data_IF_319894509210
#
_entry.id   IF_319894509210
#
_cell.length_a   1.000
_cell.length_b   1.000
_cell.length_c   1.000
_cell.angle_alpha   90.00
_cell.angle_beta   90.00
_cell.angle_gamma   90.00
#
_symmetry.space_group_name_H-M   'P 1'
#
loop_
_entity.id
_entity.type
_entity.pdbx_description
1 polymer ?
#
# COMPACT_ATOMS: atom_id res chain seq x y z
N UNK A 1 22.31 -12.45 39.15
CA UNK A 1 21.29 -11.79 38.43
C UNK A 1 20.33 -11.92 37.75
N UNK A 2 18.80 -11.94 37.71
CA UNK A 2 17.94 -12.32 37.26
C UNK A 2 17.96 -12.22 35.97
N UNK A 3 17.79 -12.97 34.57
CA UNK A 3 17.93 -13.05 33.57
C UNK A 3 16.91 -12.16 32.78
N UNK A 4 16.99 -10.90 32.21
CA UNK A 4 16.08 -9.97 32.21
C UNK A 4 15.68 -10.11 30.83
N UNK A 5 16.08 -10.69 30.13
CA UNK A 5 16.03 -10.50 28.54
C UNK A 5 15.06 -12.06 28.04
N UNK A 6 13.56 -12.03 27.75
CA UNK A 6 12.70 -12.95 27.45
C UNK A 6 12.37 -11.90 26.08
N UNK A 7 12.43 -12.65 25.09
CA UNK A 7 12.20 -11.56 23.69
C UNK A 7 10.93 -11.43 23.43
N UNK A 8 9.69 -12.46 23.94
CA UNK A 8 8.22 -12.21 24.37
C UNK A 8 7.94 -11.25 25.16
N UNK A 9 8.31 -10.80 26.25
CA UNK A 9 7.97 -9.75 27.21
C UNK A 9 8.13 -8.27 26.63
N UNK A 10 9.09 -8.08 25.37
CA UNK A 10 9.86 -6.88 24.72
C UNK A 10 8.73 -6.64 23.37
N UNK A 11 8.91 -8.09 22.81
CA UNK A 11 8.11 -7.74 21.51
C UNK A 11 6.36 -7.01 22.01
N UNK A 12 6.12 -7.78 22.90
CA UNK A 12 4.86 -6.99 23.55
C UNK A 12 4.53 -5.96 23.59
N UNK A 13 6.16 -4.64 24.82
CA UNK A 13 5.67 -3.85 25.31
C UNK A 13 6.10 -2.81 24.23
N UNK A 14 7.19 -3.04 23.64
CA UNK A 14 7.79 -2.57 22.40
C UNK A 14 6.84 -1.91 21.14
N UNK A 15 5.73 -2.93 21.10
CA UNK A 15 4.76 -2.75 20.29
C UNK A 15 3.27 -1.44 20.63
N UNK A 16 3.50 -0.58 21.92
CA UNK A 16 3.01 0.62 22.17
C UNK A 16 3.55 1.49 20.76
N UNK A 17 2.28 2.79 20.91
CA UNK A 17 2.89 4.01 19.79
C UNK A 17 4.20 3.94 18.92
N UNK A 18 5.19 3.94 19.65
CA UNK A 18 6.70 4.16 19.10
C UNK A 18 6.43 2.66 17.63
N UNK A 19 6.02 1.58 17.97
CA UNK A 19 6.66 1.09 17.19
C UNK A 19 6.01 1.04 16.02
N UNK A 20 4.32 1.67 15.88
CA UNK A 20 3.74 2.00 15.07
C UNK A 20 3.89 2.59 14.26
N UNK A 21 4.72 3.96 14.92
CA UNK A 21 5.12 5.22 14.42
C UNK A 21 6.30 4.63 13.45
N UNK A 22 7.49 3.76 13.90
CA UNK A 22 8.34 3.69 13.14
C UNK A 22 8.40 2.62 11.99
N UNK A 23 7.21 1.61 12.61
CA UNK A 23 6.35 0.78 11.15
C UNK A 23 6.01 1.50 9.84
N UNK A 24 5.56 3.07 10.43
CA UNK A 24 5.05 3.84 8.75
C UNK A 24 6.42 4.35 8.32
N UNK A 25 7.37 4.90 9.24
CA UNK A 25 8.46 5.82 8.52
C UNK A 25 9.71 4.60 8.45
N UNK A 26 9.24 3.44 8.33
CA UNK A 26 10.75 2.53 8.07
C UNK A 26 9.29 1.38 7.43
N UNK A 27 8.90 1.29 6.56
CA UNK A 27 8.05 0.04 6.04
C UNK A 27 8.85 -0.85 5.59
N UNK A 28 9.76 -1.28 5.28
CA UNK A 28 10.61 -2.37 5.18
C UNK A 28 11.35 -2.96 6.34
N UNK A 29 11.57 -2.32 7.86
CA UNK A 29 11.92 -2.58 8.93
C UNK A 29 10.81 -3.90 9.69
N UNK A 30 11.77 -5.21 10.32
CA UNK A 30 11.35 -5.03 11.56
C UNK A 30 10.83 -5.19 12.70
N UNK A 31 9.62 -5.74 13.28
CA UNK A 31 9.46 -5.38 14.62
C UNK A 31 10.95 -5.75 15.53
N UNK A 32 11.44 -6.68 15.38
CA UNK A 32 12.97 -7.62 15.40
C UNK A 32 13.61 -6.19 15.71
N UNK A 33 14.13 -5.29 14.63
CA UNK A 33 14.46 -4.59 14.34
C UNK A 33 14.57 -3.45 15.14
N UNK A 34 13.44 -2.96 15.39
CA UNK A 34 12.42 -2.17 16.00
C UNK A 34 13.30 -2.18 17.41
N UNK A 35 12.83 -3.29 18.18
CA UNK A 35 13.02 -4.03 19.70
C UNK A 35 14.98 -4.04 19.63
N UNK A 36 15.34 -4.33 18.98
CA UNK A 36 16.50 -4.00 18.83
C UNK A 36 17.31 -2.48 18.89
N UNK A 37 16.96 -1.85 18.23
CA UNK A 37 17.00 -0.25 18.08
C UNK A 37 16.89 0.27 19.86
N UNK A 38 15.49 0.00 20.82
CA UNK A 38 14.83 0.10 21.70
C UNK A 38 16.00 -0.28 22.89
N UNK A 39 16.19 -1.45 22.86
CA UNK A 39 17.03 -2.51 23.44
C UNK A 39 18.64 -1.74 23.26
N UNK A 40 18.99 -1.17 22.27
CA UNK A 40 20.60 -0.88 21.91
C UNK A 40 20.63 0.37 22.70
N UNK A 41 19.40 1.60 22.48
CA UNK A 41 19.40 2.63 23.65
C UNK A 41 18.84 2.39 24.83
N UNK A 42 18.24 1.39 25.21
CA UNK A 42 18.54 1.13 27.00
C UNK A 42 19.07 0.79 27.88
N UNK A 43 20.40 -0.38 27.19
CA UNK A 43 20.99 -0.83 27.89
C UNK A 43 22.57 0.11 27.51
N UNK A 44 22.23 1.01 27.46
CA UNK A 44 23.28 2.08 26.83
C UNK A 44 24.77 0.89 25.82
N UNK A 45 24.15 0.43 25.17
CA UNK A 45 24.89 -0.76 24.12
C UNK A 45 26.18 0.25 23.47
N UNK A 46 25.85 1.19 23.20
CA UNK A 46 26.88 1.95 22.92
C UNK A 46 28.26 2.57 23.92
N UNK A 47 27.83 3.16 24.92
CA UNK A 47 28.70 3.26 25.61
C UNK A 47 29.99 2.10 26.64
N UNK A 48 28.96 0.90 26.42
CA UNK A 48 29.65 -0.91 26.39
C UNK A 48 30.56 -1.25 25.27
N UNK A 49 30.22 -1.01 24.36
CA UNK A 49 30.92 -0.61 23.12
C UNK A 49 32.36 0.01 23.05
N UNK A 50 32.32 0.95 23.33
CA UNK A 50 32.68 1.95 23.41
C UNK A 50 33.91 1.91 24.91
N UNK A 51 33.44 1.44 25.80
CA UNK A 51 34.58 1.02 26.31
C UNK A 51 35.23 -0.36 26.75
N UNK A 52 34.48 -1.33 26.13
CA UNK A 52 34.93 -2.25 26.61
C UNK A 52 35.60 -3.18 25.08
N UNK A 53 34.74 -2.24 23.38
CA UNK A 53 35.43 -2.78 22.63
C UNK A 53 36.17 -2.22 21.58
N UNK A 54 37.22 -1.54 21.88
CA UNK A 54 37.89 -0.55 21.19
C UNK A 54 39.13 -1.31 20.37
N UNK A 55 39.43 -2.43 21.10
CA UNK A 55 40.84 -3.10 20.23
C UNK A 55 40.12 -3.58 18.52
N UNK A 56 41.28 -3.67 17.84
CA UNK A 56 41.27 -4.39 16.46
C UNK A 56 40.73 -5.50 16.48
N UNK A 57 41.28 -6.21 17.55
CA UNK A 57 40.88 -7.89 17.63
C UNK A 57 39.74 -7.82 18.05
N UNK A 58 38.37 -7.45 18.75
CA UNK A 58 36.89 -7.19 19.05
C UNK A 58 36.28 -7.04 17.92
N UNK A 59 36.81 -5.85 17.04
CA UNK A 59 36.49 -5.53 15.98
C UNK A 59 36.82 -6.44 15.05
N UNK A 60 37.21 -7.20 14.63
CA UNK A 60 37.76 -8.35 14.32
C UNK A 60 36.82 -9.69 14.18
N UNK A 61 36.69 -10.26 16.00
CA UNK A 61 35.65 -11.08 16.19
C UNK A 61 34.35 -10.75 15.61
N UNK A 62 33.60 -9.07 15.79
CA UNK A 62 32.27 -8.82 15.49
C UNK A 62 32.38 -9.42 14.25
N UNK A 63 32.96 -8.62 13.70
CA UNK A 63 32.78 -8.95 12.17
C UNK A 63 32.55 -10.32 11.49
N UNK A 64 33.58 -11.69 12.05
CA UNK A 64 33.75 -12.41 11.77
C UNK A 64 32.11 -13.02 12.15
N UNK A 65 31.77 -13.26 13.25
CA UNK A 65 30.70 -13.65 14.00
C UNK A 65 29.51 -13.03 13.03
N UNK A 66 29.07 -11.61 13.24
CA UNK A 66 28.44 -11.71 11.87
C UNK A 66 28.23 -12.20 10.60
N UNK A 67 29.44 -12.03 9.84
CA UNK A 67 29.66 -13.01 8.85
C UNK A 67 28.78 -14.72 8.79
N UNK A 68 29.22 -15.11 10.04
CA UNK A 68 28.43 -16.49 10.71
C UNK A 68 27.18 -16.35 10.73
N UNK A 69 26.82 -15.59 10.99
CA UNK A 69 25.09 -15.01 11.55
C UNK A 69 24.98 -14.73 9.83
N UNK A 70 25.18 -14.14 8.94
CA UNK A 70 24.59 -13.94 7.54
C UNK A 70 24.47 -14.99 6.91
N UNK A 71 26.05 -15.76 6.96
CA UNK A 71 25.54 -17.55 6.34
C UNK A 71 24.45 -18.04 6.50
N UNK A 72 23.25 -17.53 7.30
CA UNK A 72 22.33 -19.10 7.49
C UNK A 72 21.34 -18.36 6.91
N UNK A 73 21.81 -17.61 5.90
CA UNK A 73 20.72 -16.51 4.67
C UNK A 73 19.94 -16.42 4.85
N UNK A 74 18.80 -15.98 6.22
CA UNK A 74 17.45 -15.40 6.91
C UNK A 74 17.48 -14.27 6.21
N UNK A 75 18.30 -13.59 6.68
CA UNK A 75 17.85 -12.18 5.84
C UNK A 75 17.86 -12.06 4.47
N UNK A 76 18.61 -13.18 3.87
CA UNK A 76 18.28 -13.13 2.33
C UNK A 76 17.22 -14.06 1.78
N UNK A 77 16.84 -14.69 2.52
CA UNK A 77 15.08 -15.52 2.35
C UNK A 77 14.37 -14.52 2.71
N UNK A 78 14.70 -13.85 4.10
CA UNK A 78 12.83 -12.84 3.76
C UNK A 78 13.02 -11.25 2.82
N UNK A 79 14.27 -11.11 2.04
CA UNK A 79 14.05 -10.10 0.98
C UNK A 79 13.74 -10.87 0.11
N UNK A 80 14.01 -12.16 -0.38
CA UNK A 80 13.28 -12.84 -1.48
C UNK A 80 11.72 -12.70 -0.93
N UNK A 81 11.38 -13.15 -0.44
CA UNK A 81 9.97 -13.05 0.24
C UNK A 81 9.14 -11.76 0.09
N UNK A 82 9.87 -10.57 0.35
CA UNK A 82 8.97 -9.10 0.64
C UNK A 82 8.70 -8.81 -1.09
N UNK A 83 10.58 -9.64 -1.88
CA UNK A 83 10.25 -9.56 -3.76
C UNK A 83 8.97 -10.01 -3.80
N UNK A 84 8.58 -11.14 -3.23
CA UNK A 84 7.86 -11.86 -4.33
C UNK A 84 6.41 -11.56 -3.85
N UNK A 85 6.64 -11.12 -2.69
CA UNK A 85 5.08 -10.36 -2.49
C UNK A 85 4.68 -9.24 -2.90
N UNK A 86 5.64 -7.61 -2.91
CA UNK A 86 5.55 -6.76 -4.05
C UNK A 86 5.53 -7.39 -5.54
N UNK A 87 5.93 -8.01 -6.02
CA UNK A 87 5.83 -8.53 -7.38
C UNK A 87 4.81 -8.96 -7.65
N UNK A 88 4.15 -9.84 -7.06
CA UNK A 88 2.76 -10.50 -6.82
C UNK A 88 1.65 -9.29 -6.46
N UNK A 89 1.63 -8.30 -5.73
CA UNK A 89 1.12 -7.28 -5.64
C UNK A 89 0.68 -6.37 -6.68
N UNK A 90 1.92 -6.34 -7.40
CA UNK A 90 1.98 -5.48 -8.63
C UNK A 90 1.07 -6.32 -9.83
N UNK A 91 1.88 -7.34 -9.98
CA UNK A 91 0.66 -8.11 -11.07
C UNK A 91 -0.26 -8.12 -10.90
N UNK A 92 -1.06 -8.39 -9.60
CA UNK A 92 -2.31 -8.00 -9.62
C UNK A 92 -3.19 -6.85 -9.72
N UNK A 93 -2.44 -5.46 -9.21
CA UNK A 93 -3.23 -4.68 -9.49
C UNK A 93 -2.95 -4.33 -11.27
N UNK A 94 -1.74 -4.84 -11.82
CA UNK A 94 -1.45 -4.76 -13.39
C UNK A 94 -2.54 -5.57 -13.88
N UNK A 95 -2.81 -6.53 -13.40
CA UNK A 95 -4.40 -7.41 -14.48
C UNK A 95 -5.44 -6.94 -13.62
N UNK A 96 -5.26 -6.27 -13.09
CA UNK A 96 -6.72 -5.84 -12.57
C UNK A 96 -7.12 -4.18 -13.31
N UNK A 97 -5.74 -3.25 -13.61
CA UNK A 97 -5.74 -2.59 -14.66
C UNK A 97 -5.99 -2.85 -16.27
N UNK A 98 -5.33 -4.22 -16.65
CA UNK A 98 -5.42 -4.75 -18.00
C UNK A 98 -7.06 -5.05 -18.08
N UNK A 99 -7.65 -5.44 -17.36
CA UNK A 99 -8.92 -6.00 -17.24
C UNK A 99 -10.26 -5.27 -17.74
N UNK A 100 -10.00 -3.36 -16.61
CA UNK A 100 -10.64 -2.74 -16.16
C UNK A 100 -10.45 -2.24 -17.92
N UNK A 101 -9.24 -2.09 -18.39
CA UNK A 101 -8.96 -0.91 -19.59
C UNK A 101 -9.88 -1.84 -20.91
N UNK A 102 -9.91 -3.01 -20.45
CA UNK A 102 -10.31 -4.10 -21.72
C UNK A 102 -12.43 -3.48 -21.89
N UNK A 103 -13.04 -3.33 -20.48
CA UNK A 103 -14.13 -3.14 -20.93
C UNK A 103 -14.74 -1.74 -21.08
N UNK A 104 -13.49 -1.11 -20.82
CA UNK A 104 -14.39 0.14 -21.49
C UNK A 104 -15.59 1.26 -20.66
N UNK A 105 -15.11 2.67 -21.17
CA UNK A 105 -16.73 3.48 -20.03
C UNK A 105 -17.29 3.24 -20.55
N UNK A 106 -18.69 2.74 -19.84
CA UNK A 106 -19.66 3.04 -20.81
C UNK A 106 -21.00 4.24 -20.23
N UNK A 107 -21.75 4.76 -21.27
CA UNK A 107 -22.17 6.00 -20.99
C UNK A 107 -23.41 5.76 -21.42
N UNK A 108 -24.02 4.77 -21.83
CA UNK A 108 -25.78 4.52 -22.13
C UNK A 108 -26.62 4.23 -21.29
N UNK A 109 -27.68 5.01 -20.11
CA UNK A 109 -28.09 4.97 -19.56
C UNK A 109 -28.89 3.86 -19.42
N UNK A 110 -29.83 3.03 -20.35
CA UNK A 110 -30.46 2.23 -21.23
C UNK A 110 -29.85 0.85 -21.04
N UNK A 111 -27.99 0.29 -21.22
CA UNK A 111 -27.48 -0.41 -21.18
C UNK A 111 -27.06 -0.64 -19.44
N UNK A 112 -26.57 0.60 -18.79
CA UNK A 112 -26.78 0.37 -17.38
C UNK A 112 -27.64 -0.05 -16.46
N UNK A 113 -29.20 0.05 -16.96
CA UNK A 113 -29.57 0.24 -15.85
C UNK A 113 -29.67 -1.51 -15.69
N UNK A 114 -29.42 -2.27 -17.23
CA UNK A 114 -29.58 -3.62 -17.10
C UNK A 114 -28.26 -4.65 -16.70
N UNK A 115 -27.24 -4.18 -16.67
CA UNK A 115 -26.00 -4.23 -16.27
C UNK A 115 -25.73 -5.01 -14.77
N UNK A 116 -25.45 -6.39 -14.66
CA UNK A 116 -25.26 -7.11 -13.32
C UNK A 116 -24.40 -6.06 -12.40
N UNK A 117 -24.31 -6.51 -11.47
CA UNK A 117 -23.47 -5.96 -9.94
C UNK A 117 -22.07 -5.67 -10.20
N UNK A 118 -21.43 -7.06 -10.60
CA UNK A 118 -20.44 -6.93 -10.92
C UNK A 118 -19.81 -5.70 -12.41
N UNK A 119 -20.62 -5.33 -12.57
CA UNK A 119 -20.43 -4.91 -14.10
C UNK A 119 -20.59 -3.37 -13.48
N UNK A 120 -21.41 -3.50 -12.50
CA UNK A 120 -21.51 -1.84 -11.84
C UNK A 120 -20.38 -1.60 -11.50
N UNK A 121 -19.65 -2.55 -10.30
CA UNK A 121 -18.60 -2.05 -9.86
C UNK A 121 -17.76 -1.54 -10.35
N UNK A 122 -17.51 -2.49 -11.45
CA UNK A 122 -15.92 -2.03 -12.72
C UNK A 122 -16.40 -0.51 -13.22
N UNK A 123 -17.66 -0.25 -13.31
CA UNK A 123 -17.99 1.05 -14.35
C UNK A 123 -17.66 2.04 -13.20
N UNK A 124 -18.25 1.88 -11.76
CA UNK A 124 -17.94 2.75 -10.54
C UNK A 124 -16.27 2.93 -10.34
N UNK A 125 -15.50 1.61 -11.04
CA UNK A 125 -14.03 1.89 -10.37
C UNK A 125 -13.63 2.92 -11.74
N UNK A 126 -13.97 2.65 -12.81
CA UNK A 126 -13.52 3.22 -13.99
C UNK A 126 -13.34 4.56 -14.01
N UNK A 127 -14.98 5.25 -13.26
CA UNK A 127 -15.84 6.60 -13.32
C UNK A 127 -14.53 7.53 -12.04
N UNK A 128 -14.22 6.81 -11.23
CA UNK A 128 -13.25 6.89 -10.12
C UNK A 128 -11.97 7.60 -10.68
N UNK A 129 -11.57 6.61 -11.50
CA UNK A 129 -10.26 6.90 -12.28
C UNK A 129 -10.07 8.05 -13.01
N UNK A 130 -11.18 7.73 -13.56
CA UNK A 130 -11.24 9.07 -14.72
C UNK A 130 -11.62 10.59 -14.27
N UNK A 131 -11.36 10.68 -12.61
CA UNK A 131 -11.30 11.64 -11.60
C UNK A 131 -12.61 11.77 -11.15
N UNK A 132 -13.76 11.11 -11.16
CA UNK A 132 -14.61 11.48 -10.73
C UNK A 132 -14.80 10.89 -9.15
N UNK A 133 -13.95 11.96 -8.17
CA UNK A 133 -14.04 11.85 -6.43
C UNK A 133 -14.90 11.57 -5.90
N UNK A 134 -16.24 11.96 -6.61
CA UNK A 134 -17.61 12.51 -5.47
C UNK A 134 -17.98 11.00 -5.88
N UNK A 135 -17.67 9.93 -6.62
CA UNK A 135 -18.58 8.68 -6.31
C UNK A 135 -17.66 8.31 -4.96
N UNK A 136 -18.87 7.34 -4.06
CA UNK A 136 -18.75 7.04 -2.47
C UNK A 136 -17.61 5.50 -2.87
N UNK A 137 -16.96 5.24 -2.39
CA UNK A 137 -16.02 4.03 -1.96
C UNK A 137 -16.98 2.53 -1.63
N UNK A 138 -16.27 1.39 -2.88
CA UNK A 138 -17.39 0.16 -3.06
C UNK A 138 -17.73 -0.16 -1.37
N UNK A 139 -16.99 0.04 -0.16
CA UNK A 139 -17.18 -0.36 1.00
C UNK A 139 -19.08 0.68 1.45
N UNK A 140 -19.02 1.61 0.99
CA UNK A 140 -20.04 2.51 1.29
C UNK A 140 -21.34 2.07 0.33
N UNK A 141 -21.48 1.30 -1.00
CA UNK A 141 -22.43 0.47 -1.72
C UNK A 141 -22.45 -0.54 -1.55
N UNK A 142 -23.65 -1.16 -0.42
CA UNK A 142 -24.17 -2.45 -0.05
C UNK A 142 -24.12 -3.21 -1.28
N UNK A 143 -25.70 -2.57 -1.68
CA UNK A 143 -26.50 -3.35 -2.34
C UNK A 143 -26.34 -2.53 -4.32
N UNK A 144 -27.06 -3.47 -4.91
CA UNK A 144 -26.83 -3.38 -6.37
C UNK A 144 -27.75 -2.01 -6.81
N UNK A 145 -28.51 -1.24 -5.97
CA UNK A 145 -29.97 -0.25 -6.32
C UNK A 145 -29.07 0.53 -6.00
N UNK A 146 -28.21 0.95 -5.01
CA UNK A 146 -27.44 2.19 -4.43
C UNK A 146 -26.74 2.04 -5.32
N UNK A 147 -25.61 1.50 -6.38
CA UNK A 147 -24.31 1.18 -6.78
C UNK A 147 -24.86 1.47 -8.51
N UNK A 148 -26.24 1.12 -8.59
CA UNK A 148 -26.74 1.98 -10.11
C UNK A 148 -27.22 3.37 -9.86
N UNK A 149 -27.59 3.73 -8.53
CA UNK A 149 -27.85 4.86 -8.73
C UNK A 149 -26.78 5.84 -8.47
N UNK A 150 -26.00 5.61 -7.89
CA UNK A 150 -24.61 6.50 -7.68
C UNK A 150 -23.85 6.71 -9.33
N UNK A 151 -23.66 5.75 -9.70
CA UNK A 151 -23.32 4.90 -11.39
C UNK A 151 -24.43 6.22 -12.43
N UNK A 152 -25.71 6.53 -12.08
CA UNK A 152 -26.44 7.32 -12.82
C UNK A 152 -26.22 9.09 -12.34
N UNK A 153 -26.04 9.37 -10.57
CA UNK A 153 -25.94 10.55 -10.21
C UNK A 153 -24.23 10.97 -10.83
N UNK A 154 -23.15 9.85 -10.94
CA UNK A 154 -21.62 10.57 -11.75
C UNK A 154 -21.88 10.84 -13.37
N UNK A 155 -22.95 9.83 -14.07
CA UNK A 155 -22.80 10.01 -15.36
C UNK A 155 -23.50 11.59 -15.59
N UNK A 156 -24.56 12.15 -14.39
CA UNK A 156 -25.30 13.01 -14.59
C UNK A 156 -24.06 14.57 -14.00
N UNK A 157 -23.21 14.38 -13.50
CA UNK A 157 -22.21 15.31 -13.05
C UNK A 157 -21.22 15.16 -13.78
N UNK A 158 -20.84 13.94 -14.76
CA UNK A 158 -19.92 13.80 -15.63
C UNK A 158 -20.15 14.69 -17.24
N UNK A 159 -21.76 14.44 -17.58
CA UNK A 159 -22.32 15.24 -18.67
C UNK A 159 -22.74 16.52 -18.60
N UNK A 160 -22.79 17.12 -17.24
CA UNK A 160 -22.70 18.68 -16.60
C UNK A 160 -21.51 19.01 -17.21
N UNK A 161 -19.86 18.31 -16.58
CA UNK A 161 -18.87 18.82 -16.78
C UNK A 161 -17.74 18.71 -17.84
N UNK A 162 -18.91 18.76 -19.36
CA UNK A 162 -18.23 18.58 -20.38
C UNK A 162 -17.16 20.16 -20.59
N UNK A 163 -15.90 19.69 -20.58
CA UNK A 163 -14.30 20.70 -20.59
C UNK A 163 -15.19 21.44 -22.19
N UNK A 164 -15.56 22.86 -21.87
CA UNK A 164 -15.95 23.17 -23.37
C UNK A 164 -14.80 23.66 -23.89
N UNK A 165 -14.39 22.46 -24.68
CA UNK A 165 -12.76 22.09 -25.73
C UNK A 165 -13.51 23.68 -26.50
N UNK A 166 -12.41 24.43 -26.47
CA UNK A 166 -12.06 25.18 -27.45
C UNK A 166 -13.11 25.39 -29.66
N UNK A 167 -12.72 23.82 -29.62
CA UNK A 167 -12.99 23.18 -30.96
C UNK A 167 -14.09 22.86 -31.69
N UNK A 168 -15.06 23.19 -30.89
CA UNK A 168 -16.41 22.69 -31.38
C UNK A 168 -17.31 23.59 -31.56
N UNK A 169 -16.98 25.03 -31.18
CA UNK A 169 -17.75 25.97 -31.78
C UNK A 169 -18.25 26.33 -33.52
N UNK A 170 -18.01 25.36 -34.28
CA UNK A 170 -17.57 25.72 -35.88
C UNK A 170 -18.67 25.09 -36.68
N UNK A 171 -19.29 23.86 -35.86
CA UNK A 171 -20.41 23.06 -36.92
C UNK A 171 -21.89 23.18 -36.37
N UNK A 172 -22.12 24.23 -35.84
CA UNK A 172 -23.38 24.47 -35.04
C UNK A 172 -23.94 25.76 -36.16
N UNK A 173 -23.21 26.23 -36.82
CA UNK A 173 -23.67 27.59 -37.67
C UNK A 173 -23.89 27.37 -39.11
N UNK A 174 -23.91 26.53 -39.63
CA UNK A 174 -24.19 26.06 -40.99
C UNK A 174 -25.43 24.95 -41.18
N UNK A 175 -26.10 25.12 -40.26
CA UNK A 175 -27.44 24.82 -40.40
C UNK A 175 -28.71 25.36 -40.13
N UNK A 176 -28.72 26.54 -40.29
CA UNK A 176 -29.81 27.41 -40.78
C UNK A 176 -30.13 28.21 -41.85
#
# INVERSE_FOLDING_TARGET
MPPTNNQQTITTKAFSGGGRKFSRESSSSTVDHFADIVMFHRNDTQIFIDTHMNSEADHTFLRREARRIDESGVEKARREELNTHKQRAAEKVRKEQERLAAIGLESNRDHIKKMSDAELKDQLELHRREGNKEIPLKSHMKNKGRRLEELLAALDRFGTRIPRSPLYHYLSSALV
#
